data_IF_727045312676
#
_entry.id   IF_727045312676
#
_cell.length_a   1.000
_cell.length_b   1.000
_cell.length_c   1.000
_cell.angle_alpha   90.00
_cell.angle_beta   90.00
_cell.angle_gamma   90.00
#
_symmetry.space_group_name_H-M   'P 1'
#
loop_
_entity.id
_entity.type
_entity.pdbx_description
1 polymer ?
#
# COMPACT_ATOMS: atom_id res chain seq x y z
N UNK A 1 -17.39 23.80 3.17
CA UNK A 1 -17.31 23.70 1.41
C UNK A 1 -16.78 22.70 0.94
N UNK A 2 -17.60 22.18 -0.28
CA UNK A 2 -17.38 20.95 -1.33
C UNK A 2 -17.32 21.71 -2.51
N UNK A 3 -15.65 21.60 -2.72
CA UNK A 3 -15.37 22.18 -4.60
C UNK A 3 -16.00 20.67 -5.75
N UNK A 4 -16.54 21.04 -5.97
CA UNK A 4 -17.03 20.46 -7.16
C UNK A 4 -16.25 20.51 -8.70
N UNK A 5 -15.66 19.82 -9.50
CA UNK A 5 -14.67 19.79 -10.74
C UNK A 5 -15.30 19.54 -11.58
N UNK A 6 -16.16 20.11 -12.48
CA UNK A 6 -16.44 20.22 -13.80
C UNK A 6 -15.59 19.88 -14.72
N UNK A 7 -15.90 19.04 -15.37
CA UNK A 7 -15.22 18.56 -17.28
C UNK A 7 -15.94 19.36 -18.16
N UNK A 8 -14.49 19.73 -18.35
CA UNK A 8 -14.90 20.64 -19.90
C UNK A 8 -14.29 19.96 -21.08
N UNK A 9 -15.28 19.56 -21.66
CA UNK A 9 -15.13 18.31 -23.38
C UNK A 9 -14.74 20.10 -24.64
N UNK A 10 -13.69 19.39 -24.94
CA UNK A 10 -13.38 20.68 -25.92
C UNK A 10 -13.75 20.11 -27.14
N UNK A 11 -14.43 19.68 -27.73
CA UNK A 11 -14.62 18.95 -29.25
C UNK A 11 -13.56 20.51 -30.23
N UNK A 12 -12.48 19.75 -31.04
CA UNK A 12 -11.59 20.57 -31.91
C UNK A 12 -11.57 20.07 -33.08
N UNK A 13 -12.78 20.18 -34.05
CA UNK A 13 -13.11 19.82 -35.24
C UNK A 13 -12.38 20.66 -36.61
N UNK A 14 -11.14 20.19 -36.96
CA UNK A 14 -10.89 21.25 -38.34
C UNK A 14 -10.12 20.50 -39.23
N UNK A 15 -11.15 19.41 -40.52
CA UNK A 15 -10.85 19.75 -41.84
C UNK A 15 -8.98 19.35 -42.38
N UNK A 16 -9.32 18.21 -43.43
CA UNK A 16 -9.31 18.26 -44.47
C UNK A 16 -7.91 18.16 -45.08
N UNK A 17 -7.37 16.54 -44.98
CA UNK A 17 -6.17 16.48 -45.83
C UNK A 17 -6.38 15.05 -46.48
N UNK A 18 -6.72 14.82 -48.41
CA UNK A 18 -6.77 13.82 -48.94
C UNK A 18 -5.60 13.10 -49.43
N UNK A 19 -5.67 11.77 -49.13
CA UNK A 19 -5.03 10.48 -49.13
C UNK A 19 -5.86 9.21 -48.48
N UNK A 20 -5.93 8.38 -50.16
CA UNK A 20 -6.49 7.34 -49.53
C UNK A 20 -5.87 6.13 -49.37
N UNK A 21 -5.81 5.42 -48.17
CA UNK A 21 -5.76 3.99 -48.44
C UNK A 21 -6.58 3.59 -46.91
N UNK A 22 -7.33 2.34 -46.95
CA UNK A 22 -7.85 1.79 -46.13
C UNK A 22 -6.42 0.99 -45.71
N UNK A 23 -7.29 1.48 -43.76
CA UNK A 23 -6.52 0.54 -43.00
C UNK A 23 -7.18 0.75 -41.25
N UNK A 24 -8.02 -0.34 -40.98
CA UNK A 24 -8.80 -0.54 -39.67
C UNK A 24 -7.76 0.16 -39.05
N UNK A 25 -7.40 0.56 -38.23
CA UNK A 25 -6.70 0.83 -36.68
C UNK A 25 -7.45 0.58 -35.29
N UNK A 26 -7.87 -0.79 -34.75
CA UNK A 26 -8.12 -0.60 -33.42
C UNK A 26 -7.17 0.07 -32.77
N UNK A 27 -8.12 0.88 -31.98
CA UNK A 27 -7.41 1.72 -31.00
C UNK A 27 -6.99 0.84 -29.49
N UNK A 28 -5.96 0.16 -29.69
CA UNK A 28 -5.45 -0.86 -28.53
C UNK A 28 -5.56 0.52 -27.52
N UNK A 29 -6.47 0.28 -26.11
CA UNK A 29 -6.65 0.60 -25.46
C UNK A 29 -5.24 -0.52 -24.28
N UNK A 30 -4.18 0.34 -24.45
CA UNK A 30 -3.23 -0.66 -23.51
C UNK A 30 -3.54 -0.35 -22.00
N UNK A 31 -4.19 -1.59 -21.76
CA UNK A 31 -4.35 -1.54 -20.15
C UNK A 31 -3.03 -2.76 -19.78
N UNK A 32 -1.83 -1.96 -19.08
CA UNK A 32 -0.99 -2.66 -19.46
C UNK A 32 -1.14 -4.03 -18.18
N UNK A 33 -1.66 -4.95 -18.33
CA UNK A 33 -1.87 -6.45 -17.93
C UNK A 33 -0.67 -6.69 -17.37
N UNK A 34 -0.49 -6.25 -16.04
CA UNK A 34 0.93 -7.33 -15.75
C UNK A 34 0.57 -8.07 -15.58
N UNK A 35 1.28 -9.28 -16.55
CA UNK A 35 1.43 -10.80 -16.44
C UNK A 35 2.36 -11.28 -15.66
N UNK A 36 1.86 -11.24 -14.30
CA UNK A 36 3.21 -12.15 -13.55
C UNK A 36 3.16 -13.29 -14.54
N UNK A 37 5.04 -13.36 -15.01
CA UNK A 37 5.35 -14.95 -15.31
C UNK A 37 4.70 -15.90 -14.54
N UNK A 38 4.72 -16.75 -14.78
CA UNK A 38 4.69 -17.90 -13.69
C UNK A 38 5.91 -18.01 -12.96
N UNK A 39 5.90 -17.72 -11.80
CA UNK A 39 6.82 -17.47 -10.70
C UNK A 39 6.75 -19.07 -10.21
N UNK A 40 8.15 -19.05 -9.72
CA UNK A 40 8.40 -21.22 -9.28
C UNK A 40 8.08 -20.49 -7.71
N UNK A 41 7.64 -21.74 -7.13
CA UNK A 41 7.51 -21.53 -5.73
C UNK A 41 8.47 -20.88 -4.67
N UNK A 42 9.83 -21.26 -5.04
CA UNK A 42 10.78 -20.69 -4.56
C UNK A 42 10.76 -18.73 -4.67
N UNK A 43 10.55 -18.74 -5.96
CA UNK A 43 10.52 -16.83 -5.91
C UNK A 43 9.43 -16.31 -5.22
N UNK A 44 7.98 -16.98 -5.64
CA UNK A 44 6.87 -16.54 -4.47
C UNK A 44 7.40 -16.68 -3.00
N UNK A 45 8.03 -17.36 -2.40
CA UNK A 45 8.11 -17.53 -0.96
C UNK A 45 9.38 -16.67 -0.49
N UNK A 46 10.03 -16.27 -1.70
CA UNK A 46 11.08 -15.22 -1.52
C UNK A 46 10.89 -13.58 -1.61
N UNK A 47 9.92 -13.43 -2.76
CA UNK A 47 8.73 -12.04 -2.62
C UNK A 47 7.79 -11.65 -1.20
N UNK A 48 7.00 -13.26 -0.96
CA UNK A 48 6.56 -13.00 0.28
C UNK A 48 7.50 -12.43 1.43
N UNK A 49 8.23 -13.18 1.71
CA UNK A 49 9.37 -12.82 2.48
C UNK A 49 10.12 -10.93 2.65
N UNK A 50 9.84 -10.86 1.55
CA UNK A 50 10.26 -9.34 1.14
C UNK A 50 9.46 -8.61 1.32
N UNK A 51 8.18 -8.98 1.21
CA UNK A 51 6.71 -8.26 1.85
C UNK A 51 6.69 -8.29 3.25
N UNK A 52 7.14 -9.27 3.85
CA UNK A 52 7.01 -9.56 5.39
C UNK A 52 8.12 -8.34 6.13
N UNK A 53 9.28 -9.23 5.05
CA UNK A 53 10.19 -7.75 6.05
C UNK A 53 10.08 -6.25 5.45
N UNK A 54 9.58 -5.53 4.65
CA UNK A 54 8.79 -4.55 4.16
C UNK A 54 7.79 -4.19 5.01
N UNK A 55 6.48 -4.83 5.92
CA UNK A 55 5.64 -4.83 6.71
C UNK A 55 6.36 -4.27 8.02
N UNK A 56 7.09 -5.19 8.29
CA UNK A 56 7.87 -4.99 9.27
C UNK A 56 8.56 -3.91 9.79
N UNK A 57 9.75 -3.72 8.77
CA UNK A 57 10.57 -2.71 8.86
C UNK A 57 9.91 -1.29 8.67
N UNK A 58 9.61 -1.18 7.26
CA UNK A 58 9.43 -0.25 6.72
C UNK A 58 7.55 0.59 6.90
N UNK A 59 6.92 -0.49 7.31
CA UNK A 59 5.57 0.24 7.76
C UNK A 59 5.72 0.10 8.95
N UNK A 60 5.39 -0.63 9.38
CA UNK A 60 5.82 -0.70 11.22
C UNK A 60 6.33 -0.11 12.10
N UNK A 61 7.88 -1.07 11.55
CA UNK A 61 8.69 -0.09 12.89
C UNK A 61 9.19 1.66 12.39
N UNK A 62 9.63 1.71 11.55
CA UNK A 62 10.25 3.30 11.59
C UNK A 62 8.44 4.26 10.86
N UNK A 63 7.36 3.51 10.77
CA UNK A 63 6.19 4.16 10.26
C UNK A 63 5.06 4.34 11.82
N UNK A 64 4.21 3.46 11.81
CA UNK A 64 3.52 2.77 12.70
C UNK A 64 3.56 3.02 13.75
N UNK A 65 4.66 2.37 14.64
CA UNK A 65 5.04 2.88 16.15
C UNK A 65 5.54 3.74 16.19
N UNK A 66 6.29 4.70 15.42
CA UNK A 66 6.85 6.05 15.15
C UNK A 66 5.73 7.22 15.63
N UNK A 67 5.12 7.06 14.87
CA UNK A 67 3.68 8.03 15.11
C UNK A 67 2.86 7.97 15.93
N UNK A 68 2.56 6.37 16.68
CA UNK A 68 1.86 6.18 17.30
C UNK A 68 2.63 7.07 19.08
N UNK A 69 4.02 6.49 18.93
CA UNK A 69 5.19 7.04 20.43
C UNK A 69 4.57 8.48 20.43
N UNK A 70 4.92 9.44 19.02
CA UNK A 70 4.95 10.52 18.90
C UNK A 70 3.62 11.33 19.43
N UNK A 71 2.49 10.44 19.23
CA UNK A 71 0.92 10.77 19.41
C UNK A 71 0.59 11.20 20.58
N UNK A 72 1.23 9.88 21.58
CA UNK A 72 1.54 9.34 23.03
C UNK A 72 2.58 10.22 23.81
N UNK A 73 3.46 10.48 23.49
CA UNK A 73 4.79 10.63 24.71
C UNK A 73 5.63 12.06 23.92
N UNK A 74 5.28 12.07 22.46
CA UNK A 74 6.11 13.19 21.50
C UNK A 74 7.06 12.63 21.51
N UNK A 75 7.96 11.64 21.32
CA UNK A 75 8.95 10.90 21.22
C UNK A 75 9.24 9.89 20.00
N UNK A 76 9.96 9.32 19.50
CA UNK A 76 9.72 8.37 18.56
C UNK A 76 9.51 6.88 19.76
N UNK A 77 9.70 6.29 18.82
CA UNK A 77 9.32 4.34 19.44
C UNK A 77 10.60 4.86 20.82
N UNK A 78 11.81 5.10 20.48
CA UNK A 78 12.79 5.03 21.94
C UNK A 78 13.41 6.27 22.23
N UNK A 79 12.13 7.13 22.63
CA UNK A 79 12.14 7.80 23.79
C UNK A 79 12.78 9.23 23.34
N UNK A 80 13.65 9.44 21.62
CA UNK A 80 14.51 10.50 21.47
C UNK A 80 13.50 11.32 20.46
N UNK A 81 14.05 12.42 20.57
CA UNK A 81 13.14 13.41 19.58
C UNK A 81 13.11 13.08 18.15
N UNK A 82 12.55 13.15 17.78
CA UNK A 82 12.24 12.83 16.32
C UNK A 82 11.12 13.84 15.33
N UNK A 83 11.51 13.65 14.26
CA UNK A 83 11.46 14.75 13.19
C UNK A 83 9.43 14.35 12.62
N UNK A 84 9.36 14.13 12.76
CA UNK A 84 7.66 14.05 12.68
C UNK A 84 7.13 14.34 11.25
N UNK A 85 7.48 15.66 10.47
CA UNK A 85 7.47 15.87 8.74
C UNK A 85 8.23 14.97 8.15
N UNK A 86 9.64 14.40 8.76
CA UNK A 86 10.48 12.85 8.14
C UNK A 86 9.71 12.11 8.31
N UNK A 87 9.24 11.38 9.03
CA UNK A 87 8.59 10.13 9.50
C UNK A 87 7.25 10.07 8.78
N UNK A 88 6.51 10.68 8.35
CA UNK A 88 5.67 10.81 7.57
C UNK A 88 5.96 10.77 6.38
N UNK A 89 7.03 11.49 5.82
CA UNK A 89 7.30 11.15 4.08
C UNK A 89 8.11 9.81 4.34
N UNK A 90 8.43 9.08 5.46
CA UNK A 90 8.71 7.53 4.94
C UNK A 90 7.29 7.04 4.99
N UNK A 91 6.79 6.77 5.91
CA UNK A 91 5.31 6.39 5.86
C UNK A 91 4.96 6.51 4.71
N UNK A 92 4.57 7.62 4.20
CA UNK A 92 3.81 7.81 2.74
C UNK A 92 4.54 6.90 1.89
N UNK A 93 5.82 6.91 1.61
CA UNK A 93 6.39 6.62 1.25
C UNK A 93 6.78 4.66 1.07
N UNK A 94 6.56 4.22 2.19
CA UNK A 94 6.23 2.81 2.63
C UNK A 94 4.44 2.90 2.18
N UNK A 95 3.89 2.74 2.65
CA UNK A 95 2.36 3.13 2.34
C UNK A 95 2.27 2.69 0.61
N UNK A 96 2.66 3.49 -0.10
CA UNK A 96 2.55 3.64 -1.46
C UNK A 96 2.41 1.81 -1.86
N UNK A 97 3.71 0.98 -1.64
CA UNK A 97 3.69 -0.26 -2.07
C UNK A 97 2.25 -1.20 -1.63
N UNK A 98 1.54 -0.50 -0.81
CA UNK A 98 0.83 -1.29 -0.28
C UNK A 98 0.22 -2.01 -1.29
N UNK A 99 -0.63 -1.34 -2.21
CA UNK A 99 -1.22 -1.74 -3.35
C UNK A 99 -0.79 -2.87 -4.37
N UNK A 100 0.53 -2.75 -4.31
CA UNK A 100 1.73 -3.36 -5.85
C UNK A 100 1.42 -4.71 -4.75
N UNK A 101 1.72 -4.80 -3.17
CA UNK A 101 1.18 -6.23 -2.81
C UNK A 101 0.45 -7.02 -2.26
N UNK A 102 -0.73 -6.24 -2.16
CA UNK A 102 -1.99 -6.62 -2.12
C UNK A 102 -2.40 -7.57 -3.56
N UNK A 103 -2.32 -6.53 -4.69
CA UNK A 103 -2.36 -7.50 -6.42
C UNK A 103 -1.66 -8.79 -5.99
N UNK A 104 -0.45 -8.38 -5.44
CA UNK A 104 0.51 -9.73 -6.22
C UNK A 104 -0.17 -10.62 -5.02
N UNK A 105 -0.04 -10.74 -3.84
CA UNK A 105 -0.90 -11.89 -2.90
C UNK A 105 -2.26 -12.52 -2.99
N UNK A 106 -2.94 -11.31 -3.97
CA UNK A 106 -4.28 -11.79 -4.58
C UNK A 106 -3.93 -12.64 -5.48
N UNK A 107 -2.98 -12.79 -6.34
CA UNK A 107 -3.20 -13.37 -7.61
C UNK A 107 -2.43 -14.77 -7.43
N UNK A 108 -2.19 -15.00 -6.17
CA UNK A 108 -1.41 -16.09 -5.38
C UNK A 108 -3.01 -17.43 -5.52
N UNK A 109 -1.87 -18.69 -5.91
CA UNK A 109 -2.68 -19.72 -5.64
C UNK A 109 -3.88 -20.02 -4.45
N UNK A 110 -4.83 -20.14 -4.75
CA UNK A 110 -5.73 -20.23 -3.45
C UNK A 110 -5.22 -21.52 -2.53
N UNK A 111 -5.35 -22.73 -3.50
CA UNK A 111 -4.91 -23.91 -2.39
C UNK A 111 -3.26 -24.31 -2.28
N UNK A 112 -2.84 -23.53 -2.36
CA UNK A 112 -1.33 -23.38 -1.55
C UNK A 112 -1.14 -22.30 -0.62
N UNK A 113 -1.45 -21.08 -1.01
CA UNK A 113 -1.72 -20.12 -0.04
C UNK A 113 -2.43 -18.95 0.39
N UNK A 114 -4.02 -19.72 0.61
CA UNK A 114 -4.95 -19.38 1.12
C UNK A 114 -4.91 -18.53 2.56
N UNK A 115 -4.26 -19.06 3.46
CA UNK A 115 -4.14 -18.39 4.71
C UNK A 115 -3.40 -17.49 4.61
N UNK A 116 -2.38 -16.97 3.89
CA UNK A 116 -1.48 -16.27 3.51
C UNK A 116 -2.55 -14.94 3.05
N UNK A 117 -3.44 -15.23 2.13
CA UNK A 117 -4.07 -14.21 1.36
C UNK A 117 -5.19 -13.50 2.88
N UNK A 118 -5.87 -14.53 3.44
CA UNK A 118 -6.41 -14.23 4.02
C UNK A 118 -5.97 -13.30 5.39
N UNK A 119 -5.05 -13.79 5.78
CA UNK A 119 -3.64 -12.90 6.77
C UNK A 119 -3.24 -11.74 6.01
N UNK A 120 -2.83 -11.36 5.32
CA UNK A 120 -2.66 -10.26 4.66
C UNK A 120 -3.73 -9.35 3.96
N UNK A 121 -5.49 -10.02 3.68
CA UNK A 121 -6.30 -8.91 3.59
C UNK A 121 -7.04 -8.52 4.85
N UNK A 122 -7.10 -9.53 5.97
CA UNK A 122 -7.32 -8.47 7.60
C UNK A 122 -6.32 -7.72 7.59
N UNK A 123 -4.86 -7.63 7.88
CA UNK A 123 -3.86 -6.85 7.77
C UNK A 123 -4.06 -5.24 7.10
N UNK A 124 -4.21 -5.80 6.18
CA UNK A 124 -4.34 -4.70 4.60
C UNK A 124 -5.60 -3.93 5.20
N UNK A 125 -6.58 -4.53 5.43
CA UNK A 125 -8.05 -3.71 5.80
C UNK A 125 -7.29 -2.62 6.77
N UNK A 126 -7.20 -3.13 8.31
CA UNK A 126 -6.38 -2.29 9.06
C UNK A 126 -4.68 -1.17 8.62
N UNK A 127 -4.51 -1.69 8.30
CA UNK A 127 -3.34 -0.98 6.76
C UNK A 127 -3.59 0.32 6.68
N UNK A 128 -5.51 0.59 5.90
CA UNK A 128 -6.02 1.52 5.45
C UNK A 128 -6.99 1.93 6.27
N UNK A 129 -6.82 1.56 7.75
CA UNK A 129 -7.88 2.02 8.72
C UNK A 129 -6.58 3.28 9.05
N UNK A 130 -5.57 2.48 9.86
CA UNK A 130 -4.15 3.75 10.29
C UNK A 130 -4.09 4.92 9.49
N UNK A 131 -3.51 4.28 8.25
CA UNK A 131 -3.45 5.29 6.89
C UNK A 131 -4.62 6.43 6.85
N UNK A 132 -6.10 6.15 6.64
CA UNK A 132 -6.63 7.08 6.54
C UNK A 132 -6.89 8.00 7.87
N UNK A 133 -6.66 7.31 9.33
CA UNK A 133 -6.75 8.22 10.12
C UNK A 133 -5.20 9.30 9.92
N UNK A 134 -4.15 8.41 9.58
CA UNK A 134 -2.96 9.65 9.79
C UNK A 134 -3.03 10.45 8.21
N UNK A 135 -4.21 9.81 7.37
CA UNK A 135 -4.16 11.31 6.38
C UNK A 135 -4.84 12.28 6.78
N UNK A 136 -5.87 12.06 7.61
CA UNK A 136 -7.15 12.89 8.31
C UNK A 136 -6.91 14.06 9.29
N UNK A 137 -5.69 13.46 10.03
CA UNK A 137 -5.48 14.34 11.03
C UNK A 137 -4.02 14.72 11.23
N UNK A 138 -4.36 15.90 12.18
CA UNK A 138 -3.00 16.75 12.24
C UNK A 138 -1.80 15.73 13.32
N UNK A 139 -0.81 15.15 12.71
CA UNK A 139 0.07 14.65 13.71
C UNK A 139 0.58 15.52 14.60
N UNK A 140 0.66 15.37 15.93
CA UNK A 140 1.03 16.37 16.68
C UNK A 140 1.33 15.93 17.87
N UNK A 141 2.46 16.25 18.38
CA UNK A 141 3.10 15.36 19.96
C UNK A 141 2.29 15.52 20.69
N UNK A 142 2.13 14.62 21.41
CA UNK A 142 1.31 14.13 22.82
C UNK A 142 -0.55 14.59 22.05
N UNK A 143 -0.70 14.45 20.63
CA UNK A 143 -2.22 14.93 19.86
C UNK A 143 -3.24 13.87 20.42
N UNK A 144 -2.44 12.69 20.73
CA UNK A 144 -4.08 11.44 20.68
C UNK A 144 -3.19 10.16 21.56
N UNK A 145 -3.33 9.96 22.81
CA UNK A 145 -3.27 8.68 23.68
C UNK A 145 -3.89 7.66 23.15
N UNK A 146 -4.93 7.77 22.76
CA UNK A 146 -5.72 6.74 22.17
C UNK A 146 -5.54 5.97 21.10
N UNK A 147 -4.80 6.70 20.17
CA UNK A 147 -4.34 6.10 18.79
C UNK A 147 -3.37 4.61 18.87
N UNK A 148 -4.13 3.73 18.44
CA UNK A 148 -3.79 2.19 19.21
C UNK A 148 -3.36 1.31 17.59
N UNK A 149 -2.39 0.71 17.06
CA UNK A 149 -1.62 0.24 16.82
C UNK A 149 -1.66 -1.54 17.10
N UNK A 150 -2.43 -1.74 18.12
CA UNK A 150 -2.75 -3.23 18.63
C UNK A 150 -3.22 -4.64 17.54
N UNK A 151 -4.11 -3.99 16.79
CA UNK A 151 -4.77 -4.30 16.03
C UNK A 151 -4.03 -5.10 14.98
N UNK A 152 -3.16 -4.48 14.52
CA UNK A 152 -2.33 -4.32 13.08
C UNK A 152 -1.04 -4.93 13.41
N UNK A 153 -0.76 -4.84 14.94
CA UNK A 153 0.92 -5.78 15.21
C UNK A 153 0.18 -7.55 15.04
N UNK A 154 -1.06 -7.53 15.96
CA UNK A 154 -1.32 -9.11 16.24
C UNK A 154 -1.75 -9.46 14.63
N UNK A 155 -2.37 -8.75 13.96
CA UNK A 155 -2.31 -9.50 11.83
C UNK A 155 -0.89 -9.40 11.89
N UNK A 156 0.12 -8.48 11.88
CA UNK A 156 1.08 -8.76 10.89
C UNK A 156 1.68 -9.51 11.42
N UNK A 157 1.75 -10.32 13.00
CA UNK A 157 2.17 -11.33 13.69
C UNK A 157 1.78 -12.81 12.81
N UNK A 158 0.74 -12.58 12.78
CA UNK A 158 0.29 -13.56 12.09
C UNK A 158 0.37 -13.64 10.75
N UNK A 159 0.49 -12.91 9.98
CA UNK A 159 0.84 -12.82 8.82
C UNK A 159 2.44 -13.43 8.13
N UNK A 160 3.19 -12.82 9.20
CA UNK A 160 4.62 -13.09 9.54
C UNK A 160 5.21 -14.25 9.90
N UNK A 161 4.10 -14.86 10.74
CA UNK A 161 4.36 -16.24 11.03
C UNK A 161 4.11 -17.42 9.82
N UNK A 162 3.23 -17.14 9.26
CA UNK A 162 2.89 -17.95 8.18
C UNK A 162 3.61 -17.99 7.15
N UNK A 163 4.09 -16.72 6.90
CA UNK A 163 5.25 -16.44 5.52
C UNK A 163 6.24 -17.27 6.15
N UNK A 164 7.12 -17.28 7.39
CA UNK A 164 8.34 -17.74 7.90
C UNK A 164 8.10 -19.50 8.29
N UNK A 165 6.75 -20.07 8.01
CA UNK A 165 6.22 -21.40 7.84
C UNK A 165 6.57 -21.70 6.65
N UNK A 166 6.50 -21.40 5.71
CA UNK A 166 7.15 -21.44 3.92
C UNK A 166 9.13 -21.70 4.08
N UNK A 167 9.63 -21.79 4.78
CA UNK A 167 10.97 -21.76 4.67
C UNK A 167 11.57 -22.95 5.23
#
# INVERSE_FOLDING_TARGET
>A
MKRLFSFVLVLGLILTGCGSSDDDNDIKDDKEKETFEAMSDDDINSELSDISNWVVGDYWNDGLVDIRDYLHNGTDATGKEMDITITLKRYNKAYKKAAKYDKFIKSLDEDKYGDIKEAWNTMYEEMKIKDEYIQSNDIVAKGDPEFSTDLFAQYRDYFTDLVYDLE
#
